data_IF_138715947503
#
_entry.id   IF_138715947503
#
_cell.length_a   1.000
_cell.length_b   1.000
_cell.length_c   1.000
_cell.angle_alpha   90.00
_cell.angle_beta   90.00
_cell.angle_gamma   90.00
#
_symmetry.space_group_name_H-M   'P 1'
#
loop_
_entity.id
_entity.type
_entity.pdbx_description
1 polymer ?
#
# COMPACT_ATOMS: atom_id res chain seq x y z
N UNK A 1 37.59 20.93 -27.53
CA UNK A 1 38.51 19.82 -26.45
C UNK A 1 39.11 18.68 -27.62
N UNK A 2 40.14 19.22 -26.94
CA UNK A 2 41.46 18.30 -27.29
C UNK A 2 40.96 16.84 -27.88
N UNK A 3 41.39 15.98 -28.83
CA UNK A 3 40.92 14.41 -28.72
C UNK A 3 41.58 13.58 -27.98
N UNK A 4 43.19 14.33 -27.43
CA UNK A 4 43.69 13.65 -26.96
C UNK A 4 43.68 13.82 -25.27
N UNK A 5 42.80 14.61 -24.58
CA UNK A 5 42.58 15.01 -23.59
C UNK A 5 40.89 13.93 -23.31
N UNK A 6 40.04 13.53 -24.64
CA UNK A 6 39.17 12.65 -24.49
C UNK A 6 39.17 11.23 -24.57
N UNK A 7 40.53 11.00 -25.19
CA UNK A 7 41.36 9.83 -25.06
C UNK A 7 41.61 9.35 -23.61
N UNK A 8 42.50 10.23 -23.23
CA UNK A 8 42.84 10.15 -21.46
C UNK A 8 41.98 9.96 -20.44
N UNK A 9 40.85 10.74 -20.89
CA UNK A 9 39.47 10.49 -20.02
C UNK A 9 38.75 9.24 -20.14
N UNK A 10 38.66 8.69 -21.48
CA UNK A 10 37.98 7.38 -21.65
C UNK A 10 39.00 6.63 -21.17
N UNK A 11 40.33 6.39 -21.51
CA UNK A 11 40.99 5.44 -20.82
C UNK A 11 41.45 5.29 -19.00
N UNK A 12 41.02 6.67 -18.56
CA UNK A 12 40.84 6.56 -17.35
C UNK A 12 40.07 6.22 -16.55
N UNK A 13 38.24 6.74 -17.71
CA UNK A 13 36.75 6.18 -17.36
C UNK A 13 36.89 4.42 -17.69
N UNK A 14 37.85 3.65 -18.65
CA UNK A 14 38.14 2.32 -18.26
C UNK A 14 38.78 1.73 -17.34
N UNK A 15 39.55 2.10 -17.12
CA UNK A 15 41.02 1.59 -16.08
C UNK A 15 39.51 1.66 -14.39
N UNK A 16 39.30 2.85 -14.03
CA UNK A 16 38.26 3.07 -13.08
C UNK A 16 37.19 2.16 -12.96
N UNK A 17 36.72 1.73 -14.03
CA UNK A 17 35.76 0.82 -14.33
C UNK A 17 36.36 -0.81 -14.20
N UNK A 18 37.52 -1.41 -14.57
CA UNK A 18 38.24 -2.85 -14.32
C UNK A 18 38.75 -2.39 -13.05
N UNK A 19 39.10 -1.73 -12.46
CA UNK A 19 39.31 -1.75 -10.59
C UNK A 19 38.34 -1.56 -9.75
N UNK A 20 37.19 -0.88 -9.98
CA UNK A 20 36.06 -1.38 -9.60
C UNK A 20 35.05 -2.66 -9.84
N UNK A 21 35.36 -3.52 -11.12
CA UNK A 21 35.28 -4.81 -11.34
C UNK A 21 36.22 -5.83 -10.48
N UNK A 22 36.86 -5.29 -10.43
CA UNK A 22 38.29 -6.17 -9.68
C UNK A 22 38.17 -6.66 -8.53
N UNK A 23 38.13 -5.13 -7.71
CA UNK A 23 37.85 -4.88 -6.19
C UNK A 23 36.31 -5.91 -5.77
N UNK A 24 35.30 -5.50 -6.82
CA UNK A 24 33.96 -6.23 -6.33
C UNK A 24 33.87 -7.82 -6.49
N UNK A 25 34.82 -8.13 -7.26
CA UNK A 25 34.77 -9.55 -7.58
C UNK A 25 35.94 -10.32 -6.11
N UNK A 26 36.61 -9.43 -5.85
CA UNK A 26 37.43 -9.77 -4.73
C UNK A 26 36.58 -9.77 -3.02
N UNK A 27 36.08 -8.85 -3.09
CA UNK A 27 34.76 -8.68 -2.21
C UNK A 27 33.66 -9.45 -2.06
N UNK A 28 33.00 -10.08 -2.87
CA UNK A 28 32.13 -11.04 -3.58
C UNK A 28 32.76 -12.97 -2.89
N UNK A 29 33.85 -12.91 -2.98
CA UNK A 29 34.50 -14.13 -2.71
C UNK A 29 34.34 -14.72 -0.90
N UNK A 30 34.04 -13.88 -0.38
CA UNK A 30 33.96 -13.82 0.89
C UNK A 30 32.34 -14.67 1.54
N UNK A 31 31.69 -14.41 0.71
CA UNK A 31 30.20 -14.72 0.74
C UNK A 31 29.60 -15.41 -0.02
N UNK A 32 28.76 -16.91 0.11
CA UNK A 32 28.23 -17.22 -0.73
C UNK A 32 26.80 -17.21 -1.01
N UNK A 33 26.83 -16.06 -2.70
CA UNK A 33 25.95 -15.25 -2.66
C UNK A 33 24.94 -16.25 -3.73
N UNK A 34 23.73 -15.63 -3.27
CA UNK A 34 23.16 -16.64 -4.43
C UNK A 34 22.84 -16.25 -5.50
N UNK A 35 23.18 -17.39 -6.77
CA UNK A 35 23.03 -17.49 -8.57
C UNK A 35 22.20 -16.31 -8.93
N UNK A 36 22.59 -15.62 -10.16
CA UNK A 36 21.67 -14.49 -10.57
C UNK A 36 22.81 -14.17 -11.96
N UNK A 37 22.00 -13.45 -12.26
CA UNK A 37 22.29 -12.86 -13.98
C UNK A 37 23.85 -12.04 -13.83
N UNK A 38 25.06 -11.92 -14.49
CA UNK A 38 26.02 -11.02 -14.37
C UNK A 38 25.82 -9.59 -14.50
N UNK A 39 26.01 -9.38 -13.37
CA UNK A 39 26.08 -7.28 -13.25
C UNK A 39 27.13 -6.89 -14.74
N UNK A 40 26.41 -5.56 -14.78
CA UNK A 40 26.86 -4.70 -15.52
C UNK A 40 27.77 -3.92 -14.37
N UNK A 41 28.76 -3.05 -15.06
CA UNK A 41 29.39 -2.78 -13.88
C UNK A 41 28.37 -1.07 -13.75
N UNK A 42 28.45 -0.49 -12.24
CA UNK A 42 27.66 1.02 -12.28
C UNK A 42 26.18 0.76 -12.09
N UNK A 43 25.80 -0.29 -13.48
CA UNK A 43 24.08 -0.29 -13.56
C UNK A 43 23.51 -1.51 -12.82
N UNK A 44 24.56 -2.32 -12.42
CA UNK A 44 24.24 -3.96 -12.13
C UNK A 44 22.99 -4.29 -13.48
N UNK A 45 22.12 -5.10 -13.03
CA UNK A 45 21.37 -5.83 -13.49
C UNK A 45 20.13 -5.24 -14.08
N UNK A 46 20.20 -3.76 -13.68
CA UNK A 46 19.23 -3.11 -14.12
C UNK A 46 18.84 -2.84 -15.21
N UNK A 47 19.80 -2.99 -16.54
CA UNK A 47 19.53 -3.19 -17.92
C UNK A 47 18.93 -4.29 -18.15
N UNK A 48 19.21 -5.52 -17.48
CA UNK A 48 18.65 -6.93 -17.84
C UNK A 48 17.32 -7.27 -17.53
N UNK A 49 17.05 -6.36 -16.20
CA UNK A 49 15.35 -6.49 -15.46
C UNK A 49 14.49 -5.58 -16.55
N UNK A 50 14.70 -4.61 -17.21
CA UNK A 50 13.63 -3.87 -18.01
C UNK A 50 13.03 -2.69 -17.07
N UNK A 51 12.05 -2.34 -17.67
CA UNK A 51 11.91 -1.11 -16.73
C UNK A 51 10.44 -1.26 -15.94
N UNK A 52 10.33 -3.04 -15.55
CA UNK A 52 9.29 -3.29 -14.87
C UNK A 52 10.30 -4.30 -13.50
N UNK A 53 10.16 -4.18 -12.44
CA UNK A 53 10.46 -5.50 -11.15
C UNK A 53 8.97 -6.17 -11.02
N UNK A 54 8.48 -6.15 -12.20
CA UNK A 54 7.00 -6.93 -11.60
C UNK A 54 6.83 -8.21 -11.20
N UNK A 55 6.03 -9.11 -10.51
CA UNK A 55 6.17 -10.75 -10.40
C UNK A 55 6.33 -11.86 -11.46
N UNK A 56 5.97 -11.16 -12.68
CA UNK A 56 6.50 -12.04 -14.04
C UNK A 56 7.87 -12.21 -14.64
N UNK A 57 7.99 -10.97 -14.52
CA UNK A 57 9.66 -11.29 -14.99
C UNK A 57 10.18 -11.60 -13.98
N UNK A 58 9.97 -11.12 -12.39
CA UNK A 58 10.95 -12.22 -11.99
C UNK A 58 10.61 -13.42 -11.72
N UNK A 59 9.53 -14.08 -11.86
CA UNK A 59 9.22 -15.30 -12.01
C UNK A 59 10.12 -16.14 -13.28
N UNK A 60 9.84 -15.29 -14.26
CA UNK A 60 10.81 -15.45 -15.21
C UNK A 60 11.95 -15.84 -14.80
N UNK A 61 12.72 -14.69 -14.38
CA UNK A 61 14.48 -15.41 -13.88
C UNK A 61 14.18 -16.24 -12.70
N UNK A 62 12.92 -16.42 -12.06
CA UNK A 62 13.42 -17.60 -11.11
C UNK A 62 13.02 -19.06 -12.08
N UNK A 63 12.76 -19.11 -12.93
CA UNK A 63 12.38 -20.29 -13.73
C UNK A 63 13.69 -20.41 -14.22
N UNK A 64 14.58 -19.69 -14.70
CA UNK A 64 16.52 -19.42 -15.10
C UNK A 64 17.32 -19.89 -14.01
N UNK A 65 17.62 -19.06 -12.83
CA UNK A 65 18.19 -18.85 -11.88
C UNK A 65 17.65 -19.66 -10.38
N UNK A 66 16.90 -19.94 -10.29
CA UNK A 66 16.15 -20.93 -8.86
C UNK A 66 15.31 -20.17 -8.15
N UNK A 67 15.09 -20.96 -7.32
CA UNK A 67 14.14 -20.31 -6.11
C UNK A 67 14.50 -19.04 -5.36
N UNK A 68 15.61 -19.03 -5.62
CA UNK A 68 16.01 -18.30 -5.01
C UNK A 68 17.34 -17.11 -5.61
N UNK A 69 17.77 -16.17 -5.97
CA UNK A 69 18.44 -15.53 -6.89
C UNK A 69 18.68 -14.28 -6.30
N UNK A 70 19.82 -14.02 -6.99
CA UNK A 70 20.68 -12.39 -6.41
C UNK A 70 20.56 -11.49 -7.74
N UNK A 71 20.18 -10.35 -7.84
CA UNK A 71 19.84 -9.41 -8.58
C UNK A 71 20.75 -7.86 -7.85
N UNK A 72 21.93 -7.24 -8.48
CA UNK A 72 22.27 -6.34 -8.39
C UNK A 72 21.70 -5.15 -9.18
N UNK A 73 21.21 -4.67 -8.17
CA UNK A 73 20.66 -3.39 -8.46
C UNK A 73 21.48 -1.80 -7.93
N UNK A 74 22.34 -1.39 -9.03
CA UNK A 74 22.94 -0.66 -8.90
C UNK A 74 24.05 -1.00 -8.03
N UNK A 75 24.32 -0.05 -6.26
CA UNK A 75 24.90 -0.22 -5.80
C UNK A 75 24.10 -1.60 -4.81
N UNK A 76 23.09 -1.80 -4.48
CA UNK A 76 22.02 -2.39 -3.75
C UNK A 76 21.88 -3.74 -4.34
N UNK A 77 22.18 -4.91 -3.36
CA UNK A 77 21.89 -6.20 -3.50
C UNK A 77 20.33 -6.80 -3.34
N UNK A 78 19.74 -7.44 -4.03
CA UNK A 78 18.54 -7.72 -4.08
C UNK A 78 18.20 -9.14 -4.01
N UNK A 79 17.79 -9.86 -3.18
CA UNK A 79 17.82 -11.23 -3.28
C UNK A 79 16.30 -11.11 -3.19
N UNK A 80 15.77 -11.84 -4.72
CA UNK A 80 14.58 -11.94 -4.99
C UNK A 80 14.23 -14.03 -4.42
N UNK A 81 12.81 -14.12 -3.35
CA UNK A 81 12.86 -15.53 -3.34
C UNK A 81 11.21 -15.39 -3.62
N UNK A 82 11.05 -16.95 -4.59
CA UNK A 82 9.98 -16.94 -5.48
C UNK A 82 9.70 -18.55 -5.41
N UNK A 83 9.65 -19.27 -4.00
CA UNK A 83 8.63 -20.24 -3.83
C UNK A 83 8.29 -19.84 -2.48
N UNK A 84 7.80 -20.54 -2.25
CA UNK A 84 6.27 -20.68 -0.58
C UNK A 84 7.41 -21.40 0.31
N UNK A 85 8.31 -22.58 -0.02
CA UNK A 85 8.83 -22.54 1.12
C UNK A 85 9.51 -21.62 1.90
N UNK A 86 10.72 -20.92 1.05
CA UNK A 86 11.67 -20.15 1.14
C UNK A 86 10.79 -18.75 1.67
N UNK A 87 9.75 -18.68 1.17
CA UNK A 87 9.01 -17.34 1.65
C UNK A 87 8.33 -17.59 3.33
N UNK A 88 8.29 -18.53 3.69
CA UNK A 88 7.29 -18.80 4.85
C UNK A 88 9.21 -18.70 5.73
N UNK A 89 10.33 -19.44 5.32
CA UNK A 89 11.48 -19.24 6.17
C UNK A 89 11.36 -17.66 6.76
N UNK A 90 11.54 -16.86 5.23
CA UNK A 90 11.90 -15.55 5.60
C UNK A 90 11.02 -14.41 6.21
N UNK A 91 10.32 -14.83 5.63
CA UNK A 91 8.38 -13.88 6.37
C UNK A 91 7.57 -14.21 7.70
N UNK A 92 8.22 -15.42 8.24
CA UNK A 92 7.52 -15.87 9.09
C UNK A 92 8.93 -16.51 10.15
N UNK A 93 9.75 -17.86 9.38
CA UNK A 93 10.60 -18.52 10.40
C UNK A 93 11.61 -17.13 11.34
N UNK A 94 11.96 -16.29 10.05
CA UNK A 94 13.15 -15.83 10.72
C UNK A 94 12.31 -14.06 10.28
N UNK A 95 11.01 -13.81 10.03
CA UNK A 95 10.93 -12.61 10.18
C UNK A 95 11.11 -11.31 11.18
N UNK A 96 11.83 -11.97 12.29
CA UNK A 96 11.99 -10.61 12.91
C UNK A 96 13.78 -9.99 12.18
N UNK A 97 14.55 -11.05 11.49
CA UNK A 97 15.43 -10.69 11.02
C UNK A 97 15.06 -9.92 9.60
N UNK A 98 14.10 -10.22 8.90
CA UNK A 98 13.93 -9.87 7.65
C UNK A 98 12.82 -8.62 7.80
N UNK A 99 12.38 -8.38 8.66
CA UNK A 99 11.29 -7.40 8.93
C UNK A 99 11.65 -5.62 8.85
N UNK A 100 12.62 -5.24 8.49
CA UNK A 100 12.89 -4.35 8.27
C UNK A 100 12.98 -3.96 7.14
N UNK A 101 12.63 -2.70 6.77
CA UNK A 101 12.13 -2.32 5.23
C UNK A 101 13.23 -1.36 4.77
N UNK A 102 13.86 -1.80 3.39
CA UNK A 102 15.04 -1.32 2.27
C UNK A 102 14.15 0.59 2.79
N UNK A 103 15.38 1.41 2.62
CA UNK A 103 14.82 2.75 2.46
C UNK A 103 14.73 3.26 1.05
N UNK A 104 13.84 4.02 0.89
CA UNK A 104 13.42 4.58 -0.59
C UNK A 104 13.10 5.96 -0.41
N UNK A 105 13.94 6.65 -1.18
CA UNK A 105 14.08 8.35 -1.31
C UNK A 105 12.27 8.86 -1.48
N UNK A 106 11.51 8.31 -2.00
CA UNK A 106 10.36 8.30 -2.20
C UNK A 106 10.13 8.45 -1.19
N UNK A 107 9.39 7.04 -0.29
CA UNK A 107 8.82 6.70 1.30
C UNK A 107 9.97 7.63 2.22
N UNK A 108 10.89 7.77 1.81
CA UNK A 108 11.50 8.86 3.19
C UNK A 108 11.11 10.00 3.05
N UNK A 109 10.69 10.69 2.00
CA UNK A 109 9.37 11.30 1.98
C UNK A 109 8.24 11.54 2.30
N UNK A 110 7.38 10.36 1.81
CA UNK A 110 6.03 10.73 2.35
C UNK A 110 5.88 9.91 4.14
N UNK A 111 7.00 9.32 4.17
CA UNK A 111 6.76 8.91 5.97
C UNK A 111 8.25 9.46 6.69
N UNK A 112 8.20 10.73 6.63
CA UNK A 112 9.45 11.12 7.33
C UNK A 112 10.51 10.60 7.97
N UNK A 113 11.01 9.49 6.96
CA UNK A 113 11.81 8.86 7.20
C UNK A 113 11.50 7.51 8.08
N UNK A 114 10.31 6.81 7.79
CA UNK A 114 10.17 5.56 8.33
C UNK A 114 9.28 6.43 9.63
N UNK A 115 9.00 6.76 10.11
CA UNK A 115 8.19 7.37 11.27
C UNK A 115 6.80 6.33 11.24
N UNK A 116 6.18 6.12 10.26
CA UNK A 116 4.94 5.93 9.76
C UNK A 116 5.12 3.91 10.16
N UNK A 117 4.42 2.95 10.23
CA UNK A 117 4.42 1.45 10.75
C UNK A 117 4.68 1.06 9.37
N UNK A 118 4.35 1.10 8.01
CA UNK A 118 4.52 0.17 7.22
C UNK A 118 6.11 0.31 6.80
N UNK A 119 6.28 1.82 6.90
CA UNK A 119 8.44 1.42 6.16
C UNK A 119 9.00 1.82 7.38
N UNK A 120 9.09 2.03 8.54
CA UNK A 120 9.71 1.98 9.94
C UNK A 120 10.35 0.52 9.80
N UNK A 121 11.52 0.80 10.41
CA UNK A 121 12.70 -0.73 11.01
C UNK A 121 11.83 -1.48 11.78
N UNK A 122 11.64 -2.81 11.88
CA UNK A 122 11.34 -3.31 12.81
C UNK A 122 12.35 -2.93 13.95
N UNK A 123 11.49 -2.70 14.80
CA UNK A 123 11.85 -2.79 16.59
C UNK A 123 10.61 -2.16 17.27
N UNK A 124 10.88 -1.16 18.56
CA UNK A 124 9.87 -1.06 19.31
C UNK A 124 9.07 0.08 18.66
N UNK A 125 9.72 0.96 17.72
CA UNK A 125 8.59 2.29 16.87
C UNK A 125 7.52 1.22 16.52
N UNK A 126 7.88 0.31 15.12
CA UNK A 126 7.08 -0.49 15.21
C UNK A 126 6.37 -1.06 15.60
N UNK A 127 6.67 -1.41 16.41
CA UNK A 127 5.45 -2.44 17.78
C UNK A 127 4.80 -1.66 18.27
N UNK A 128 5.40 -0.72 19.20
CA UNK A 128 4.39 0.63 19.74
C UNK A 128 3.03 1.14 18.17
N UNK A 129 3.21 1.43 16.99
CA UNK A 129 2.49 1.86 16.07
C UNK A 129 1.41 0.70 15.60
N UNK A 130 2.49 -0.46 14.98
CA UNK A 130 1.52 -1.61 15.53
C UNK A 130 0.39 -1.81 16.17
N UNK A 131 0.35 -2.27 17.69
CA UNK A 131 -0.26 -2.23 18.56
C UNK A 131 -1.50 -0.95 18.57
N UNK A 132 -1.03 0.06 18.45
CA UNK A 132 -1.83 1.40 18.53
C UNK A 132 -2.88 1.41 17.44
N UNK A 133 -2.49 0.93 16.10
CA UNK A 133 -2.91 0.67 14.74
C UNK A 133 -4.03 -0.34 14.69
N UNK A 134 -3.57 -1.49 15.13
CA UNK A 134 -4.22 -2.78 15.28
C UNK A 134 -5.80 -2.82 16.64
N UNK A 135 -5.57 -2.80 17.39
CA UNK A 135 -6.56 -2.66 18.47
C UNK A 135 -7.91 -1.68 17.78
N UNK A 136 -7.94 -0.75 17.74
CA UNK A 136 -9.14 0.00 17.53
C UNK A 136 -9.92 -0.31 15.58
N UNK A 137 -8.84 -1.07 15.23
CA UNK A 137 -9.60 -1.63 13.93
C UNK A 137 -9.31 -3.06 13.03
N UNK A 138 -8.58 -3.84 14.07
CA UNK A 138 -8.90 -5.44 13.29
C UNK A 138 -8.97 -6.33 14.72
N UNK A 139 -9.81 -6.07 15.43
CA UNK A 139 -10.56 -7.34 16.48
C UNK A 139 -11.89 -7.50 16.45
N UNK A 140 -11.98 -8.68 16.32
CA UNK A 140 -13.73 -9.22 16.43
C UNK A 140 -14.77 -8.50 16.94
N UNK A 141 -14.50 -7.81 17.95
CA UNK A 141 -15.59 -6.88 18.68
C UNK A 141 -16.01 -5.07 17.62
N UNK A 142 -14.67 -4.99 17.23
CA UNK A 142 -15.24 -4.26 15.53
C UNK A 142 -16.20 -4.62 14.51
N UNK A 143 -15.70 -5.84 14.25
CA UNK A 143 -17.02 -6.35 12.97
C UNK A 143 -18.38 -6.65 13.79
N UNK A 144 -18.13 -6.69 15.04
CA UNK A 144 -19.66 -6.90 15.47
C UNK A 144 -20.32 -5.62 15.64
N UNK A 145 -19.08 -4.50 15.92
CA UNK A 145 -19.97 -3.37 16.61
C UNK A 145 -20.40 -2.75 15.05
N UNK A 146 -19.56 -2.36 13.79
CA UNK A 146 -19.73 -2.22 12.34
C UNK A 146 -20.27 -3.25 11.03
N UNK A 147 -20.92 -4.07 11.21
CA UNK A 147 -21.19 -5.11 10.55
C UNK A 147 -22.16 -4.39 9.57
N UNK A 148 -23.42 -4.42 10.67
CA UNK A 148 -24.73 -3.64 10.03
C UNK A 148 -24.95 -2.36 9.46
N UNK A 149 -23.74 -1.23 9.66
CA UNK A 149 -23.43 -0.84 9.10
C UNK A 149 -22.23 -0.52 7.04
N UNK A 150 -21.74 -1.86 7.50
CA UNK A 150 -21.25 -1.97 6.13
C UNK A 150 -22.07 -3.37 5.44
N UNK A 151 -22.72 -3.62 5.49
CA UNK A 151 -24.33 -4.14 4.95
C UNK A 151 -24.78 -3.35 4.37
N UNK A 152 -25.50 -2.15 5.09
CA UNK A 152 -26.21 -0.99 4.80
C UNK A 152 -25.05 -0.21 3.40
N UNK A 153 -24.05 -0.09 3.63
CA UNK A 153 -23.27 0.50 2.72
C UNK A 153 -23.40 -0.57 1.38
N UNK A 154 -23.01 -1.71 1.49
CA UNK A 154 -22.96 -2.67 0.02
C UNK A 154 -24.20 -2.65 -0.04
N UNK A 155 -25.66 -2.48 0.17
CA UNK A 155 -27.12 -2.50 0.05
C UNK A 155 -27.22 -1.43 -1.18
N UNK A 156 -26.74 -0.11 -0.47
CA UNK A 156 -26.83 0.91 -1.26
C UNK A 156 -26.43 1.09 -2.35
N UNK A 157 -25.15 -0.16 -2.86
CA UNK A 157 -24.84 0.26 -3.73
C UNK A 157 -25.39 -0.53 -4.95
N UNK A 158 -26.21 -1.69 -4.25
CA UNK A 158 -26.60 -2.61 -5.49
C UNK A 158 -28.04 -1.56 -5.70
N UNK A 159 -28.46 -0.95 -4.53
CA UNK A 159 -29.96 -0.08 -5.01
C UNK A 159 -29.39 1.27 -5.87
N UNK A 160 -28.67 1.85 -5.87
CA UNK A 160 -27.66 2.98 -6.77
C UNK A 160 -27.79 2.12 -8.22
N UNK A 161 -27.09 1.14 -8.10
CA UNK A 161 -27.09 0.05 -9.51
C UNK A 161 -28.46 0.05 -10.32
N UNK A 162 -29.03 -0.45 -9.29
CA UNK A 162 -30.84 -1.03 -9.90
C UNK A 162 -31.44 0.16 -10.52
N UNK A 163 -31.45 1.91 -9.58
CA UNK A 163 -32.01 2.90 -10.06
C UNK A 163 -30.96 3.38 -11.29
N UNK A 164 -29.71 3.17 -11.64
CA UNK A 164 -29.21 3.91 -12.51
C UNK A 164 -30.34 3.76 -13.81
N UNK A 165 -30.62 4.41 -14.38
CA UNK A 165 -31.37 4.54 -16.22
C UNK A 165 -30.33 3.44 -17.01
N UNK A 166 -29.40 3.73 -17.08
CA UNK A 166 -28.18 3.26 -18.17
C UNK A 166 -27.94 1.79 -17.54
N UNK A 167 -28.31 1.15 -16.12
CA UNK A 167 -27.97 -0.26 -16.26
C UNK A 167 -28.84 -1.71 -16.69
N UNK A 168 -29.81 -1.31 -17.26
CA UNK A 168 -30.52 -1.86 -18.48
C UNK A 168 -29.94 -1.86 -20.16
N UNK A 169 -29.19 -0.54 -20.15
CA UNK A 169 -28.51 -0.17 -21.81
C UNK A 169 -27.34 -0.42 -22.22
N UNK A 170 -26.74 0.64 -21.54
CA UNK A 170 -25.45 0.92 -21.76
C UNK A 170 -24.17 0.24 -20.41
N UNK A 171 -24.87 0.03 -19.45
CA UNK A 171 -24.47 -0.62 -17.89
C UNK A 171 -23.72 0.62 -17.10
N UNK A 172 -23.07 -0.03 -15.97
CA UNK A 172 -22.83 1.19 -15.08
C UNK A 172 -21.55 0.87 -14.72
N UNK A 173 -20.23 1.95 -14.84
CA UNK A 173 -19.43 1.95 -14.08
C UNK A 173 -19.28 1.37 -12.30
N UNK A 174 -19.44 0.03 -11.93
CA UNK A 174 -19.38 -0.18 -10.68
C UNK A 174 -18.66 0.33 -9.52
N UNK A 175 -17.14 0.19 -10.25
CA UNK A 175 -15.96 1.15 -8.97
C UNK A 175 -16.71 2.35 -8.63
N UNK A 176 -17.37 3.29 -9.31
CA UNK A 176 -17.77 4.47 -8.66
C UNK A 176 -18.45 4.49 -7.48
N UNK A 177 -19.83 3.19 -7.32
CA UNK A 177 -20.56 2.88 -6.25
C UNK A 177 -19.73 3.00 -5.28
N UNK A 178 -18.76 1.24 -5.50
CA UNK A 178 -18.49 0.35 -4.57
C UNK A 178 -16.92 1.53 -3.74
N UNK A 179 -16.34 2.56 -4.76
CA UNK A 179 -15.71 3.47 -3.89
C UNK A 179 -16.21 4.29 -2.71
N UNK A 180 -17.66 4.99 -2.77
CA UNK A 180 -18.45 5.50 -2.09
C UNK A 180 -18.47 4.83 -1.40
N UNK A 181 -18.88 3.15 -0.81
CA UNK A 181 -19.14 2.72 -0.07
C UNK A 181 -17.54 2.24 0.56
N UNK A 182 -16.90 1.90 -0.30
CA UNK A 182 -15.06 1.66 1.03
C UNK A 182 -14.96 2.92 1.60
N UNK A 183 -14.86 4.89 1.11
CA UNK A 183 -14.84 5.62 1.66
C UNK A 183 -15.38 5.30 2.92
N UNK A 184 -16.92 5.31 2.62
CA UNK A 184 -17.92 5.08 3.72
C UNK A 184 -17.53 4.54 5.26
N UNK A 185 -17.12 3.15 4.84
CA UNK A 185 -16.91 2.10 5.74
C UNK A 185 -15.75 2.40 6.67
N UNK A 186 -14.45 3.12 5.80
CA UNK A 186 -13.48 3.17 6.47
C UNK A 186 -13.14 4.67 7.26
N UNK A 187 -13.99 5.83 6.64
CA UNK A 187 -14.46 7.26 7.52
C UNK A 187 -15.42 7.04 8.52
N UNK A 188 -16.45 6.31 8.43
CA UNK A 188 -17.45 5.81 9.49
C UNK A 188 -16.75 4.99 10.74
N UNK A 189 -15.67 3.67 10.30
CA UNK A 189 -15.03 3.33 11.58
C UNK A 189 -14.11 3.98 12.24
N UNK A 190 -12.82 4.93 11.22
CA UNK A 190 -11.94 5.93 11.97
C UNK A 190 -12.25 6.90 12.41
N UNK A 191 -13.43 8.18 12.02
CA UNK A 191 -13.77 8.98 12.41
C UNK A 191 -15.32 9.28 13.23
N UNK A 192 -16.57 8.08 12.60
CA UNK A 192 -17.75 8.35 12.83
C UNK A 192 -18.68 9.25 12.04
N UNK A 193 -17.88 9.32 10.64
CA UNK A 193 -18.42 10.43 9.32
C UNK A 193 -18.53 9.33 8.30
N UNK A 194 -19.41 9.61 7.48
CA UNK A 194 -19.64 9.60 6.07
C UNK A 194 -19.64 10.75 4.99
N UNK A 195 -19.39 10.42 3.70
CA UNK A 195 -20.17 11.25 2.79
C UNK A 195 -20.96 11.29 2.13
N UNK A 196 -21.93 12.17 1.61
CA UNK A 196 -23.06 12.20 1.31
C UNK A 196 -23.50 11.47 -0.01
N UNK A 197 -22.40 11.69 -0.97
CA UNK A 197 -22.12 11.15 -2.23
C UNK A 197 -20.98 11.39 -3.07
N UNK A 198 -21.37 11.04 -4.46
CA UNK A 198 -20.02 10.89 -5.22
C UNK A 198 -19.04 12.20 -5.18
N UNK A 199 -20.31 13.39 -5.41
CA UNK A 199 -20.32 14.63 -5.75
C UNK A 199 -19.06 15.33 -4.16
N UNK A 200 -19.40 15.14 -3.06
CA UNK A 200 -19.20 15.17 -2.22
C UNK A 200 -17.61 16.41 -2.28
N UNK A 201 -17.53 17.31 -2.26
CA UNK A 201 -16.30 17.81 -2.01
C UNK A 201 -15.12 17.63 -1.43
N UNK A 202 -15.32 17.18 -0.79
CA UNK A 202 -14.11 16.56 0.47
C UNK A 202 -13.57 15.54 0.23
N UNK A 203 -14.62 14.41 -0.17
CA UNK A 203 -14.31 12.94 -1.10
C UNK A 203 -13.77 13.49 -2.16
N UNK A 204 -14.28 14.23 -3.13
CA UNK A 204 -13.87 14.27 -4.19
C UNK A 204 -11.92 14.75 -4.10
N UNK A 205 -11.69 15.56 -3.17
CA UNK A 205 -10.25 16.44 -2.61
C UNK A 205 -9.73 15.42 -2.01
N UNK A 206 -10.22 14.17 -1.74
CA UNK A 206 -9.40 12.87 -1.33
C UNK A 206 -8.78 12.27 -2.48
N UNK A 207 -9.91 11.92 -2.89
CA UNK A 207 -9.58 10.35 -4.14
C UNK A 207 -8.88 11.19 -5.15
N UNK A 208 -8.28 12.78 -5.38
CA UNK A 208 -7.78 13.61 -5.96
C UNK A 208 -6.17 13.61 -5.22
N UNK A 209 -6.19 13.70 -4.03
CA UNK A 209 -4.13 13.66 -3.88
C UNK A 209 -4.37 12.22 -2.91
N UNK A 210 -5.35 11.02 -2.81
CA UNK A 210 -5.24 10.07 -3.04
C UNK A 210 -4.37 9.18 -4.27
N UNK A 211 -4.85 9.93 -5.53
CA UNK A 211 -4.34 9.70 -6.73
C UNK A 211 -3.25 10.04 -7.21
N UNK A 212 -2.84 10.93 -6.76
CA UNK A 212 -1.58 11.42 -7.05
C UNK A 212 -0.38 10.99 -6.35
N UNK A 213 -0.74 10.94 -4.75
CA UNK A 213 0.11 10.24 -3.91
C UNK A 213 0.60 8.51 -4.65
N UNK A 214 -0.52 8.10 -4.97
CA UNK A 214 -0.40 6.53 -5.56
C UNK A 214 0.39 6.87 -7.07
N UNK A 215 -0.06 7.72 -7.79
CA UNK A 215 1.36 7.84 -8.70
C UNK A 215 2.24 8.13 -8.67
N UNK A 216 3.06 9.15 -7.56
CA UNK A 216 4.18 9.58 -7.30
C UNK A 216 4.76 8.05 -6.19
N UNK A 217 4.17 7.84 -5.80
CA UNK A 217 4.65 6.39 -5.19
C UNK A 217 5.00 5.13 -5.93
N UNK A 218 4.65 5.02 -6.98
CA UNK A 218 4.49 3.95 -7.67
C UNK A 218 5.44 4.18 -8.80
N UNK A 219 6.11 5.63 -9.40
CA UNK A 219 6.80 5.54 -10.57
C UNK A 219 8.13 4.74 -10.13
N UNK A 220 8.47 3.87 -10.96
CA UNK A 220 9.62 2.86 -10.70
C UNK A 220 10.72 3.75 -11.16
N UNK A 221 10.41 4.71 -12.28
CA UNK A 221 11.23 5.51 -13.13
C UNK A 221 12.15 6.55 -12.36
N UNK A 222 11.85 6.86 -11.12
CA UNK A 222 11.99 7.72 -10.12
C UNK A 222 12.86 7.39 -9.10
N UNK A 223 13.17 5.62 -9.13
CA UNK A 223 13.80 5.18 -7.73
C UNK A 223 15.27 4.86 -8.33
N UNK A 224 15.85 5.44 -9.76
CA UNK A 224 16.82 4.50 -9.68
C UNK A 224 17.92 5.74 -9.02
N UNK A 225 17.91 7.24 -7.99
CA UNK A 225 18.47 7.49 -7.21
C UNK A 225 18.19 6.41 -6.02
N UNK A 226 17.78 5.50 -5.51
CA UNK A 226 17.78 4.38 -4.66
C UNK A 226 19.26 3.36 -5.02
N UNK A 227 19.02 3.16 -5.89
CA UNK A 227 20.69 2.02 -6.73
C UNK A 227 21.89 2.93 -7.09
N UNK A 228 21.33 4.16 -7.50
CA UNK A 228 22.61 5.02 -7.72
C UNK A 228 22.57 6.35 -6.82
N UNK A 229 23.31 6.39 -6.00
CA UNK A 229 23.03 7.55 -5.14
C UNK A 229 23.22 8.54 -5.87
N UNK A 230 24.47 8.95 -6.52
CA UNK A 230 24.74 10.03 -7.34
C UNK A 230 23.63 10.64 -8.33
N UNK A 231 22.44 10.38 -8.86
CA UNK A 231 21.62 10.32 -9.63
C UNK A 231 20.47 11.37 -8.96
N UNK A 232 20.69 10.76 -7.28
CA UNK A 232 19.63 11.77 -6.04
C UNK A 232 19.53 12.81 -6.84
N UNK A 233 20.53 13.97 -6.94
CA UNK A 233 20.23 14.99 -7.18
C UNK A 233 19.56 15.87 -8.71
N UNK A 234 19.14 14.90 -9.25
CA UNK A 234 18.47 15.24 -9.93
C UNK A 234 16.82 14.91 -9.83
N UNK A 235 16.56 14.21 -8.75
CA UNK A 235 15.15 13.79 -8.39
C UNK A 235 14.81 15.20 -7.48
N UNK A 236 15.74 15.81 -7.00
CA UNK A 236 15.23 17.40 -6.50
C UNK A 236 13.90 17.79 -6.37
N UNK A 237 13.53 18.39 -7.73
CA UNK A 237 12.24 18.99 -8.36
C UNK A 237 11.02 17.98 -7.97
N UNK A 238 11.23 16.43 -8.12
CA UNK A 238 10.50 15.33 -8.16
C UNK A 238 9.84 15.17 -6.47
N UNK A 239 11.09 15.00 -5.84
CA UNK A 239 10.73 15.23 -4.07
C UNK A 239 10.51 16.32 -3.32
N UNK A 240 10.49 17.32 -4.06
CA UNK A 240 9.55 18.58 -3.91
C UNK A 240 8.01 18.74 -3.92
N UNK A 241 7.66 17.78 -5.42
CA UNK A 241 6.45 17.73 -5.53
C UNK A 241 5.78 16.56 -4.50
N UNK A 242 6.17 15.23 -4.27
CA UNK A 242 6.60 14.20 -3.14
C UNK A 242 6.06 14.85 -1.85
N UNK A 243 6.49 15.81 -1.51
CA UNK A 243 6.62 16.58 -0.21
C UNK A 243 5.39 17.33 -0.42
N UNK A 244 4.88 18.22 -1.44
CA UNK A 244 4.06 18.85 -1.49
C UNK A 244 2.84 18.02 -1.29
N UNK A 245 2.10 17.17 -1.95
CA UNK A 245 1.28 16.33 -1.56
C UNK A 245 1.55 15.82 -0.56
N UNK A 246 2.30 14.76 0.19
CA UNK A 246 2.36 14.64 1.40
C UNK A 246 1.58 15.83 2.45
N UNK A 247 2.07 16.84 2.60
CA UNK A 247 1.98 18.40 3.44
C UNK A 247 0.55 18.06 3.75
N UNK A 248 -0.42 18.55 1.80
CA UNK A 248 -1.94 18.65 1.68
C UNK A 248 -2.60 17.62 2.10
N UNK A 249 -2.09 16.05 2.10
CA UNK A 249 -2.97 15.02 2.55
C UNK A 249 -2.93 15.33 4.06
N UNK A 250 -1.78 15.61 4.77
CA UNK A 250 -1.39 15.34 5.91
C UNK A 250 -2.23 16.66 6.81
N UNK A 251 -1.86 17.66 6.13
CA UNK A 251 -2.46 19.11 6.29
C UNK A 251 -4.55 18.64 6.23
N UNK A 252 -5.00 18.34 5.37
CA UNK A 252 -6.17 17.50 4.98
C UNK A 252 -7.09 16.37 5.99
N UNK A 253 -6.50 15.81 6.83
CA UNK A 253 -6.75 14.91 7.50
C UNK A 253 -6.28 15.05 8.83
N UNK A 254 -5.36 16.33 8.88
CA UNK A 254 -5.66 16.93 10.77
C UNK A 254 -6.87 18.21 10.60
N UNK A 255 -6.56 18.98 9.53
CA UNK A 255 -8.10 19.68 9.33
C UNK A 255 -9.48 19.50 9.46
N UNK A 256 -9.79 18.76 8.48
CA UNK A 256 -10.96 17.93 8.33
C UNK A 256 -11.36 16.82 9.18
N UNK A 257 -10.26 16.28 9.96
CA UNK A 257 -11.06 14.81 10.58
C UNK A 257 -10.37 14.62 12.02
N UNK A 258 -9.19 14.60 11.99
CA UNK A 258 -8.66 14.43 13.25
C UNK A 258 -9.41 15.85 14.46
N UNK A 259 -8.99 17.22 14.19
CA UNK A 259 -9.13 18.22 14.99
C UNK A 259 -10.85 18.15 14.57
N UNK A 260 -11.67 18.04 14.12
CA UNK A 260 -13.08 17.85 14.15
C UNK A 260 -13.13 16.66 15.50
N UNK A 261 -12.90 15.73 15.15
CA UNK A 261 -13.16 14.47 16.08
C UNK A 261 -12.82 15.04 17.77
N UNK A 262 -11.64 15.40 17.78
CA UNK A 262 -10.71 16.35 19.15
C UNK A 262 -12.10 17.58 19.27
N UNK A 263 -12.21 18.14 18.88
CA UNK A 263 -13.48 18.72 19.15
C UNK A 263 -14.97 18.17 19.56
N UNK A 264 -15.51 17.01 18.96
CA UNK A 264 -16.24 16.25 19.13
C UNK A 264 -16.47 15.94 20.94
N UNK A 265 -15.05 15.57 21.05
CA UNK A 265 -14.59 14.74 22.29
C UNK A 265 -14.78 15.74 23.74
N UNK A 266 -14.27 16.86 23.05
CA UNK A 266 -14.16 17.94 24.28
C UNK A 266 -15.27 18.64 24.42
N UNK A 267 -16.70 18.65 23.42
CA UNK A 267 -17.29 19.21 23.49
C UNK A 267 -18.48 18.26 24.46
N UNK A 268 -18.07 17.03 24.80
CA UNK A 268 -19.26 15.63 25.56
C UNK A 268 -20.20 15.42 24.60
N UNK A 269 -20.32 16.14 23.33
CA UNK A 269 -21.69 15.14 22.47
C UNK A 269 -20.92 13.88 21.84
N UNK A 270 -19.80 13.63 22.17
CA UNK A 270 -19.51 12.04 21.80
C UNK A 270 -20.11 10.93 22.85
N UNK A 271 -20.22 11.46 23.99
CA UNK A 271 -20.90 11.02 25.06
C UNK A 271 -22.49 10.83 25.31
N UNK A 272 -23.03 11.37 24.84
CA UNK A 272 -24.26 11.36 25.30
C UNK A 272 -25.37 11.52 24.15
N UNK A 273 -24.37 10.88 22.63
CA UNK A 273 -25.07 10.07 21.69
C UNK A 273 -24.87 8.96 21.82
N UNK A 274 -26.07 7.85 21.24
CA UNK A 274 -25.69 6.50 20.44
C UNK A 274 -24.60 6.17 19.88
N UNK A 275 -23.38 7.42 19.06
CA UNK A 275 -22.57 7.46 18.59
C UNK A 275 -21.51 6.60 18.69
N UNK A 276 -21.45 5.42 18.22
CA UNK A 276 -20.47 4.54 18.02
C UNK A 276 -19.28 5.20 18.62
N UNK A 277 -18.24 4.57 19.52
CA UNK A 277 -16.55 4.92 19.23
C UNK A 277 -16.28 4.35 18.05
N UNK A 278 -15.33 5.61 17.85
CA UNK A 278 -14.82 5.28 16.17
C UNK A 278 -13.25 4.97 16.74
N UNK A 279 -12.42 4.76 15.83
CA UNK A 279 -10.94 4.24 15.71
C UNK A 279 -10.08 5.30 16.12
N UNK A 280 -10.55 6.62 15.98
CA UNK A 280 -9.81 7.92 16.18
C UNK A 280 -9.41 7.98 17.54
N UNK A 281 -10.90 7.51 19.02
CA UNK A 281 -11.15 8.17 19.99
C UNK A 281 -9.36 7.25 20.77
N UNK A 282 -9.11 6.05 20.43
CA UNK A 282 -8.63 4.93 20.93
C UNK A 282 -6.97 5.54 20.47
N UNK A 283 -6.82 5.96 19.35
CA UNK A 283 -5.42 6.53 18.92
C UNK A 283 -5.32 8.23 19.58
N UNK A 284 -6.25 8.64 19.60
CA UNK A 284 -6.10 10.04 20.52
C UNK A 284 -6.16 10.32 21.77
N UNK A 285 -6.75 8.50 22.56
CA UNK A 285 -5.96 8.53 24.03
C UNK A 285 -4.67 7.63 24.06
N UNK A 286 -4.12 7.18 22.72
CA UNK A 286 -2.90 6.66 23.10
C UNK A 286 -2.26 8.23 23.00
N UNK A 287 -2.60 8.94 22.42
CA UNK A 287 -1.41 9.90 22.02
C UNK A 287 -1.36 10.84 23.59
N UNK A 288 -2.74 10.87 24.47
CA UNK A 288 -2.87 11.94 25.54
C UNK A 288 -2.24 11.03 26.47
N UNK A 289 -1.86 9.48 26.42
CA UNK A 289 -0.95 8.84 27.51
C UNK A 289 0.32 8.93 26.93
N UNK A 290 1.36 9.94 25.98
CA UNK A 290 2.15 10.00 25.42
C UNK A 290 2.90 8.74 24.84
N UNK A 291 1.86 7.98 24.27
CA UNK A 291 2.76 6.26 23.99
C UNK A 291 2.75 7.03 22.28
N UNK A 292 1.94 7.77 21.81
CA UNK A 292 2.65 8.43 20.01
C UNK A 292 2.22 9.78 20.21
N UNK A 293 3.12 10.30 19.40
CA UNK A 293 3.02 11.52 19.30
C UNK A 293 2.28 12.48 17.94
N UNK A 294 1.85 13.38 17.65
CA UNK A 294 0.70 13.94 16.17
C UNK A 294 1.20 13.32 15.71
N UNK A 295 2.65 13.97 14.85
CA UNK A 295 2.73 12.82 13.38
C UNK A 295 2.31 11.48 13.54
N UNK A 296 2.88 10.99 14.42
CA UNK A 296 2.21 9.36 14.57
C UNK A 296 1.01 9.21 14.18
N UNK A 297 -0.15 10.30 14.93
CA UNK A 297 -1.54 10.02 14.58
C UNK A 297 -1.49 10.35 13.05
N UNK A 298 -0.93 11.53 12.72
CA UNK A 298 -1.69 11.24 11.18
C UNK A 298 -1.07 9.99 10.17
N UNK A 299 0.07 9.75 10.62
CA UNK A 299 1.14 8.64 10.01
C UNK A 299 -0.06 7.43 10.07
N UNK A 300 -0.64 6.96 11.07
CA UNK A 300 -1.67 6.19 11.32
C UNK A 300 -2.90 6.59 10.52
N UNK A 301 -3.40 7.44 10.42
CA UNK A 301 -4.72 8.11 9.34
C UNK A 301 -4.06 8.01 7.91
N UNK A 302 -2.57 8.05 7.59
CA UNK A 302 -2.32 8.16 6.14
C UNK A 302 -2.58 6.61 5.46
N UNK A 303 -1.48 5.63 6.41
CA UNK A 303 -1.58 3.98 6.49
C UNK A 303 -2.69 3.95 5.96
N UNK A 304 -3.78 4.27 7.27
CA UNK A 304 -5.31 3.29 7.02
C UNK A 304 -5.57 3.80 5.62
N UNK A 305 -5.73 5.07 5.27
CA UNK A 305 -6.46 5.58 3.75
C UNK A 305 -5.72 4.88 2.76
N UNK A 306 -3.90 4.56 2.57
CA UNK A 306 -3.69 3.97 1.57
C UNK A 306 -3.82 2.89 1.44
N UNK A 307 -3.85 1.94 2.36
CA UNK A 307 -3.96 0.54 2.58
C UNK A 307 -5.08 -0.08 2.43
N UNK A 308 -6.22 0.46 2.84
CA UNK A 308 -7.46 -0.31 3.20
C UNK A 308 -8.41 0.13 1.97
N UNK A 309 -8.50 1.30 1.17
CA UNK A 309 -9.57 1.72 0.50
C UNK A 309 -9.33 0.97 -1.24
N UNK A 310 -8.44 1.27 -1.98
CA UNK A 310 -8.09 0.89 -2.96
C UNK A 310 -7.78 -0.46 -3.81
N UNK A 311 -6.76 -1.40 -2.30
CA UNK A 311 -6.42 -2.46 -2.46
C UNK A 311 -7.49 -3.49 -2.17
N UNK A 312 -8.76 -2.99 -1.81
CA UNK A 312 -10.21 -3.82 -1.29
C UNK A 312 -11.06 -3.79 -2.36
N UNK A 313 -11.16 -2.29 -2.85
CA UNK A 313 -12.22 -1.81 -4.06
C UNK A 313 -10.93 -2.99 -5.64
N UNK A 314 -9.60 -3.20 -5.46
CA UNK A 314 -9.23 -3.73 -6.81
C UNK A 314 -9.78 -5.04 -6.70
N UNK A 315 -9.80 -5.81 -5.40
CA UNK A 315 -9.95 -7.20 -5.09
C UNK A 315 -11.81 -7.21 -5.48
N UNK A 316 -12.56 -6.53 -5.16
CA UNK A 316 -13.78 -7.02 -5.23
C UNK A 316 -14.10 -6.03 -6.70
N UNK A 317 -13.61 -5.56 -7.95
CA UNK A 317 -13.83 -5.17 -9.16
C UNK A 317 -13.49 -6.12 -9.92
N UNK A 318 -12.24 -6.83 -9.76
CA UNK A 318 -11.48 -8.02 -10.15
C UNK A 318 -12.24 -9.21 -10.01
N UNK A 319 -12.64 -9.58 -9.00
CA UNK A 319 -13.68 -10.54 -8.66
C UNK A 319 -14.88 -10.53 -9.52
N UNK A 320 -15.49 -9.48 -9.37
CA UNK A 320 -16.47 -9.21 -10.52
C UNK A 320 -16.52 -9.32 -11.89
N UNK A 321 -15.41 -9.04 -12.09
CA UNK A 321 -14.65 -8.70 -13.83
C UNK A 321 -14.80 -10.63 -13.95
N UNK A 322 -14.07 -11.40 -13.14
CA UNK A 322 -14.06 -12.68 -13.18
C UNK A 322 -15.36 -13.70 -13.46
N UNK A 323 -16.13 -13.02 -12.45
CA UNK A 323 -17.46 -13.84 -12.25
C UNK A 323 -18.24 -13.02 -13.65
N UNK A 324 -18.35 -12.18 -14.48
CA UNK A 324 -18.96 -11.64 -15.22
C UNK A 324 -18.10 -12.66 -16.54
N UNK A 325 -16.89 -12.55 -16.79
CA UNK A 325 -16.48 -13.65 -17.46
C UNK A 325 -16.28 -15.04 -17.77
N UNK A 326 -16.87 -15.31 -16.14
CA UNK A 326 -16.95 -16.96 -16.15
C UNK A 326 -18.28 -17.14 -15.44
N UNK A 327 -19.65 -16.87 -16.62
CA UNK A 327 -20.75 -17.57 -16.10
C UNK A 327 -21.00 -18.99 -15.05
N UNK A 328 -20.50 -19.84 -15.76
CA UNK A 328 -20.45 -20.82 -15.06
C UNK A 328 -19.83 -21.25 -13.79
N UNK A 329 -19.00 -20.22 -13.56
CA UNK A 329 -18.74 -19.69 -11.73
C UNK A 329 -19.34 -18.78 -10.97
N UNK A 330 -19.89 -18.06 -11.64
CA UNK A 330 -21.30 -17.13 -10.95
C UNK A 330 -22.41 -18.16 -10.73
N UNK A 331 -23.03 -19.02 -11.53
CA UNK A 331 -23.78 -20.00 -11.44
C UNK A 331 -23.65 -20.79 -10.38
N UNK A 332 -22.54 -21.59 -9.78
CA UNK A 332 -21.74 -22.54 -9.22
C UNK A 332 -21.98 -21.27 -7.33
N UNK A 333 -21.50 -20.53 -7.66
CA UNK A 333 -21.68 -19.20 -6.51
C UNK A 333 -23.28 -19.10 -5.76
N UNK A 334 -23.79 -18.93 -6.56
CA UNK A 334 -25.61 -18.62 -6.99
C UNK A 334 -26.47 -20.22 -6.07
N UNK A 335 -25.99 -21.23 -7.10
CA UNK A 335 -26.51 -22.86 -6.25
C UNK A 335 -25.99 -22.78 -5.22
N UNK A 336 -25.18 -22.52 -4.64
CA UNK A 336 -24.34 -22.99 -2.95
C UNK A 336 -25.09 -21.84 -2.67
N UNK A 337 -24.96 -20.70 -2.21
CA UNK A 337 -25.81 -20.11 -2.00
C UNK A 337 -27.50 -19.89 -1.67
N UNK A 338 -27.91 -20.33 -2.69
CA UNK A 338 -29.37 -21.08 -2.68
C UNK A 338 -29.40 -21.90 -1.53
N UNK A 339 -28.20 -23.04 -1.45
CA UNK A 339 -28.63 -24.31 -1.33
C UNK A 339 -28.16 -24.30 0.83
N UNK A 340 -27.29 -23.27 1.15
CA UNK A 340 -26.62 -22.88 2.33
C UNK A 340 -27.28 -21.93 3.17
N UNK A 341 -27.64 -21.04 2.12
CA UNK A 341 -28.53 -19.44 2.87
C UNK A 341 -30.42 -19.79 2.59
N UNK A 342 -30.60 -20.35 1.65
CA UNK A 342 -31.88 -20.20 1.26
C UNK A 342 -31.79 -19.45 -0.18
N UNK A 343 -32.94 -19.51 -0.70
CA UNK A 343 -33.04 -18.88 -2.09
C UNK A 343 -33.53 -17.78 -1.66
N UNK A 344 -33.04 -16.19 -2.29
CA UNK A 344 -33.42 -14.93 -2.17
C UNK A 344 -32.93 -14.62 -0.61
N UNK A 345 -31.95 -15.32 0.09
CA UNK A 345 -31.14 -14.94 1.61
C UNK A 345 -30.69 -13.84 0.97
N UNK A 346 -30.37 -12.51 1.79
CA UNK A 346 -29.83 -11.72 1.75
C UNK A 346 -28.22 -11.69 2.56
N UNK A 347 -26.99 -12.21 2.36
CA UNK A 347 -25.91 -12.70 2.30
C UNK A 347 -25.45 -11.70 3.51
N UNK A 348 -25.54 -11.84 4.76
CA UNK A 348 -24.67 -10.95 6.34
C UNK A 348 -23.42 -11.49 6.64
N UNK A 349 -23.08 -10.90 7.10
CA UNK A 349 -21.45 -11.19 8.12
C UNK A 349 -21.68 -12.27 9.01
N UNK A 350 -23.10 -12.52 9.60
CA UNK A 350 -23.10 -13.99 10.23
C UNK A 350 -23.11 -15.12 9.06
N UNK A 351 -23.44 -15.01 8.18
CA UNK A 351 -23.37 -16.09 7.46
C UNK A 351 -21.98 -16.38 6.20
N UNK A 352 -21.04 -15.66 6.39
CA UNK A 352 -19.69 -15.68 6.16
C UNK A 352 -19.11 -17.24 6.27
N UNK A 353 -19.19 -17.38 7.65
CA UNK A 353 -18.73 -19.08 8.26
C UNK A 353 -19.16 -19.83 7.91
N UNK A 354 -20.30 -19.56 6.77
CA UNK A 354 -21.38 -21.13 6.53
C UNK A 354 -20.70 -21.04 4.95
N UNK A 355 -20.17 -20.31 4.35
CA UNK A 355 -19.70 -20.40 2.98
C UNK A 355 -18.45 -20.45 3.18
N UNK A 356 -18.05 -21.57 2.29
CA UNK A 356 -16.48 -22.15 2.17
C UNK A 356 -15.72 -20.86 1.56
#
# INVERSE_FOLDING_TARGET
MDLLFLEKLLVGLFASVLVAVAVSKLRGRKLRLPPGPVPVPIFGNWLQVGDDLNHRNLAALARRFGEIFLLRMGQRNVVVVSSPALAREVLHAQGAEFGSRGRNVVFDVFTDGGQDMVFAAYGDHWRTMGRVMTAPFFTGKVVQRHHAGWEAEAAAVVDAVRADPAAATEGVVLRRHMQLMMYNNMYSLMFGRRFEGLDDPLLLRLRELNGERSRLAQSFEYNYGDFIPVLRQFLRGYLKICKEVKDARLKLYKDCFVEERRKMLASGKATDSHELKCGMDEILEAQRKGEINEDHVLFIVENINVAAIETTLWAMEWAVAELVNHPETQQKLRREMDRVLGAGHQVTEPDTHRLP
#
